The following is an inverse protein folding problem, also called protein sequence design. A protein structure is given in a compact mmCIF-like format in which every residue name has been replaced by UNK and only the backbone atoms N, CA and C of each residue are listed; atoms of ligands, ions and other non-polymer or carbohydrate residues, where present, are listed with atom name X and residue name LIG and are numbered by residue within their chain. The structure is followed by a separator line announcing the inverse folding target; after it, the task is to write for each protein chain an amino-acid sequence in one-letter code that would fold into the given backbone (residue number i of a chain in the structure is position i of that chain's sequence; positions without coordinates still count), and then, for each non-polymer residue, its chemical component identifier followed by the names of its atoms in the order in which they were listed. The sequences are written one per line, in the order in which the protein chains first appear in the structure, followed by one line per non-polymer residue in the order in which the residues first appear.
data_IF_461207523555
#
_entry.id   IF_461207523555
#
_cell.length_a   1.000
_cell.length_b   1.000
_cell.length_c   1.000
_cell.angle_alpha   90.00
_cell.angle_beta   90.00
_cell.angle_gamma   90.00
#
_symmetry.space_group_name_H-M   'P 1'
#
loop_
_entity.id
_entity.type
_entity.pdbx_description
1 polymer ?
#
# COMPACT_ATOMS: atom_id res chain seq x y z
N UNK A 1 -0.86 22.17 3.39
CA UNK A 1 -2.68 21.52 3.30
C UNK A 1 -2.56 20.48 4.22
N UNK A 2 -3.82 20.87 5.20
CA UNK A 2 -3.60 20.51 6.51
C UNK A 2 -4.80 18.62 6.66
N UNK A 3 -3.74 18.01 5.98
CA UNK A 3 -3.92 16.60 6.32
C UNK A 3 -4.01 16.10 7.46
N UNK A 4 -5.03 15.38 7.33
CA UNK A 4 -5.16 14.55 9.06
C UNK A 4 -4.35 12.90 8.96
N UNK A 5 -3.74 12.85 7.71
CA UNK A 5 -2.64 11.18 7.58
C UNK A 5 -1.74 11.43 6.40
N UNK A 6 -0.49 10.57 6.49
CA UNK A 6 -0.08 10.50 5.06
C UNK A 6 0.23 9.16 5.68
N UNK A 7 0.18 8.27 4.43
CA UNK A 7 0.80 7.33 4.23
C UNK A 7 2.07 7.21 3.18
N UNK A 8 3.00 6.09 3.66
CA UNK A 8 4.73 5.92 3.08
C UNK A 8 4.25 4.40 2.10
N UNK A 9 4.34 3.97 1.36
CA UNK A 9 4.26 3.14 0.19
C UNK A 9 5.88 2.43 -0.47
N UNK A 10 6.68 2.18 0.54
CA UNK A 10 7.78 2.06 -0.25
C UNK A 10 7.62 0.83 -1.23
N UNK A 11 8.36 0.65 -2.41
CA UNK A 11 8.38 -0.30 -3.60
C UNK A 11 8.89 -1.49 -2.79
N UNK A 12 8.71 -2.75 -2.97
CA UNK A 12 8.87 -3.92 -2.21
C UNK A 12 9.66 -4.23 -1.11
N UNK A 13 9.41 -2.91 -0.72
CA UNK A 13 10.62 -2.65 1.14
C UNK A 13 9.63 -1.94 2.07
N UNK A 14 10.12 -1.79 3.21
CA UNK A 14 9.48 -0.68 4.21
C UNK A 14 10.76 -0.45 4.86
N UNK A 15 12.34 0.34 3.87
CA UNK A 15 13.15 0.75 4.36
C UNK A 15 12.99 2.56 5.30
N UNK A 16 12.06 2.82 4.52
CA UNK A 16 11.98 4.32 5.04
C UNK A 16 11.15 4.29 6.30
N UNK A 17 10.27 3.36 6.65
CA UNK A 17 9.12 3.79 7.29
C UNK A 17 9.41 4.07 8.91
N UNK A 18 11.00 3.50 9.55
CA UNK A 18 11.10 4.45 10.42
C UNK A 18 11.25 5.65 10.48
N UNK A 19 12.51 6.23 9.91
CA UNK A 19 12.97 7.93 9.75
C UNK A 19 11.31 8.33 9.48
N UNK A 20 10.40 7.71 8.22
CA UNK A 20 8.76 8.18 8.44
C UNK A 20 8.05 8.71 9.89
N UNK A 21 7.76 7.17 10.29
CA UNK A 21 6.64 7.58 11.55
C UNK A 21 7.77 8.29 12.28
N UNK A 22 9.19 8.19 12.98
CA UNK A 22 9.97 9.22 13.44
C UNK A 22 9.90 10.70 13.55
N UNK A 23 9.87 11.13 12.01
CA UNK A 23 9.93 12.65 11.52
C UNK A 23 8.04 12.80 11.84
N UNK A 24 7.09 12.36 11.41
CA UNK A 24 5.52 12.70 11.44
C UNK A 24 5.48 12.84 13.41
N UNK A 25 6.41 11.80 14.06
CA UNK A 25 5.65 11.60 15.49
C UNK A 25 6.51 13.16 16.12
N UNK A 26 7.41 13.30 15.58
CA UNK A 26 8.16 14.83 16.53
C UNK A 26 7.52 15.51 15.68
N UNK A 27 7.31 15.86 14.59
CA UNK A 27 6.06 16.98 14.11
C UNK A 27 4.97 17.13 15.21
N UNK A 28 4.49 16.29 15.44
CA UNK A 28 3.41 15.66 16.13
C UNK A 28 3.50 16.72 17.54
N UNK A 29 4.74 16.04 18.12
CA UNK A 29 5.12 16.67 19.62
C UNK A 29 5.26 18.01 19.57
N UNK A 30 5.90 18.74 18.51
CA UNK A 30 5.78 20.00 18.04
C UNK A 30 4.62 20.71 18.03
N UNK A 31 3.55 20.49 17.30
CA UNK A 31 2.10 20.76 16.72
C UNK A 31 1.35 21.16 18.27
N UNK A 32 1.50 19.75 19.04
CA UNK A 32 0.99 19.22 19.78
C UNK A 32 1.41 20.44 21.21
N UNK A 33 2.77 21.06 21.24
CA UNK A 33 2.96 22.00 22.57
C UNK A 33 2.54 23.13 21.48
N UNK A 34 2.48 23.58 20.63
CA UNK A 34 2.09 25.13 20.17
C UNK A 34 0.67 24.99 20.14
N UNK A 35 -0.39 23.78 20.27
CA UNK A 35 -1.65 24.23 20.23
C UNK A 35 -2.18 24.51 21.47
N UNK A 36 -1.45 23.84 22.11
CA UNK A 36 -1.63 23.94 23.90
C UNK A 36 -1.23 25.34 24.41
N UNK A 37 -0.03 25.87 23.90
CA UNK A 37 0.12 27.50 23.80
C UNK A 37 -0.81 28.25 23.17
N UNK A 38 -1.86 28.13 22.54
CA UNK A 38 -2.77 28.77 21.83
C UNK A 38 -3.61 28.58 22.90
N UNK A 39 -4.53 27.62 23.21
CA UNK A 39 -5.35 27.32 23.91
C UNK A 39 -4.72 28.31 25.33
N UNK A 40 -3.65 28.09 25.89
CA UNK A 40 -3.89 28.40 27.00
C UNK A 40 -3.77 30.36 26.71
N UNK A 41 -3.41 30.63 25.49
CA UNK A 41 -3.50 32.22 25.40
C UNK A 41 -5.17 32.63 24.96
N UNK A 42 -5.95 31.71 25.39
CA UNK A 42 -7.28 32.01 24.58
C UNK A 42 -7.51 32.03 22.93
N UNK A 43 -6.75 31.40 22.16
CA UNK A 43 -6.48 31.08 20.83
C UNK A 43 -7.11 29.94 20.64
N UNK A 44 -7.31 29.81 18.76
CA UNK A 44 -7.53 28.24 18.08
C UNK A 44 -6.64 27.77 17.44
N UNK A 45 -6.88 26.45 18.15
CA UNK A 45 -5.28 25.60 17.76
C UNK A 45 -5.08 25.59 16.21
N UNK A 46 -3.77 25.86 15.56
CA UNK A 46 -3.71 26.14 13.82
C UNK A 46 -2.89 24.78 13.38
N UNK A 47 -2.45 23.57 14.26
CA UNK A 47 -1.34 23.00 13.88
C UNK A 47 -2.42 21.47 14.15
N UNK A 48 -1.50 21.04 12.97
CA UNK A 48 -2.39 19.82 12.36
C UNK A 48 -1.49 18.71 12.68
N UNK A 49 -2.08 17.39 13.82
CA UNK A 49 -1.70 16.53 14.03
C UNK A 49 -2.05 15.00 12.85
N UNK A 50 -0.91 14.85 12.28
CA UNK A 50 -0.95 13.92 11.25
C UNK A 50 -0.71 12.24 11.62
N UNK A 51 -1.62 11.46 11.50
CA UNK A 51 -1.35 9.80 11.63
C UNK A 51 -0.54 9.61 10.61
N UNK A 52 0.51 8.80 10.90
CA UNK A 52 1.81 8.09 10.00
C UNK A 52 0.99 6.80 9.58
N UNK A 53 1.09 6.68 8.38
CA UNK A 53 0.54 5.08 8.34
C UNK A 53 1.26 4.71 7.11
N UNK A 54 2.09 3.17 7.69
CA UNK A 54 3.07 2.51 6.82
C UNK A 54 2.35 1.30 5.92
N UNK A 55 2.78 1.41 4.72
CA UNK A 55 2.40 0.40 3.85
C UNK A 55 3.30 0.04 2.87
N UNK A 56 3.55 -1.25 1.89
CA UNK A 56 4.19 -1.32 0.93
C UNK A 56 3.75 -1.87 -0.07
N UNK A 57 3.82 -1.37 -1.47
CA UNK A 57 3.63 -1.60 -3.20
C UNK A 57 4.53 -3.12 -3.41
N UNK A 58 3.97 -4.20 -3.36
CA UNK A 58 4.00 -5.14 -3.54
C UNK A 58 3.76 -5.43 -5.28
N UNK A 59 5.12 -6.31 -6.06
CA UNK A 59 4.74 -7.11 -7.14
C UNK A 59 4.54 -8.34 -7.36
N UNK A 60 3.05 -8.81 -7.42
CA UNK A 60 2.32 -9.96 -7.22
C UNK A 60 2.50 -10.62 -8.59
N UNK A 61 2.88 -11.90 -8.92
CA UNK A 61 2.88 -12.67 -9.75
C UNK A 61 2.50 -14.09 -9.86
N UNK A 62 2.13 -14.86 -11.25
CA UNK A 62 1.72 -16.22 -10.72
C UNK A 62 2.21 -16.75 -9.79
N UNK A 63 3.64 -17.45 -9.66
CA UNK A 63 4.35 -18.05 -8.54
C UNK A 63 5.63 -17.35 -8.56
N UNK A 64 5.31 -16.59 -7.20
CA UNK A 64 7.27 -16.06 -6.97
C UNK A 64 8.47 -16.99 -6.70
N UNK A 65 8.39 -18.30 -6.85
CA UNK A 65 9.06 -18.92 -6.77
C UNK A 65 9.85 -19.75 -8.38
N UNK A 66 9.05 -19.06 -9.37
CA UNK A 66 9.38 -19.89 -10.53
C UNK A 66 10.21 -18.60 -11.14
N UNK A 67 11.72 -18.80 -11.47
CA UNK A 67 12.53 -18.11 -12.07
C UNK A 67 12.79 -18.31 -13.69
N UNK A 68 12.12 -19.29 -14.59
CA UNK A 68 12.41 -19.88 -15.47
C UNK A 68 11.60 -18.64 -16.85
N UNK A 69 10.81 -17.75 -16.37
CA UNK A 69 10.48 -16.95 -16.95
C UNK A 69 10.37 -15.81 -16.36
N UNK A 70 10.35 -13.98 -17.30
CA UNK A 70 10.28 -13.16 -16.84
C UNK A 70 8.75 -12.72 -16.84
N UNK A 71 8.83 -12.70 -14.98
CA UNK A 71 7.15 -12.31 -15.02
C UNK A 71 7.36 -11.04 -13.65
N UNK A 72 7.13 -10.45 -13.77
CA UNK A 72 7.43 -9.36 -12.72
C UNK A 72 5.86 -9.27 -11.91
N UNK A 73 4.82 -9.53 -12.46
CA UNK A 73 3.33 -10.07 -11.44
C UNK A 73 2.79 -8.30 -11.85
N UNK A 74 2.09 -7.91 -10.98
CA UNK A 74 1.46 -7.14 -11.07
C UNK A 74 1.51 -6.21 -9.55
N UNK A 75 1.52 -4.70 -9.85
CA UNK A 75 1.47 -3.94 -8.79
C UNK A 75 0.33 -4.31 -7.73
N UNK A 76 0.00 -3.87 -6.37
CA UNK A 76 -0.57 -3.93 -5.37
C UNK A 76 -0.23 -3.22 -4.26
N UNK A 77 -0.68 -1.86 -3.65
CA UNK A 77 -0.35 -1.25 -2.31
C UNK A 77 -1.52 -2.22 -0.99
N UNK A 78 -0.65 -2.43 -0.06
CA UNK A 78 -1.07 -2.65 1.04
C UNK A 78 -0.92 -2.06 2.23
N UNK A 79 -1.56 -1.50 2.76
CA UNK A 79 -0.98 -0.76 4.14
C UNK A 79 -1.60 -1.30 5.46
N UNK A 80 -0.49 -1.00 6.69
CA UNK A 80 -1.06 -1.42 7.83
C UNK A 80 -2.09 -0.92 8.39
N UNK A 81 -3.13 -1.83 9.30
CA UNK A 81 -3.83 -0.96 10.03
C UNK A 81 -3.39 -0.90 11.60
N UNK A 82 -2.43 -2.11 11.81
CA UNK A 82 -2.29 -1.61 13.33
C UNK A 82 -0.92 -2.32 13.35
N UNK A 83 -0.28 -2.99 14.26
CA UNK A 83 1.51 -3.89 14.53
C UNK A 83 1.67 -4.92 14.00
N UNK A 84 0.35 -5.60 14.08
CA UNK A 84 0.14 -6.96 12.98
C UNK A 84 0.32 -6.83 11.80
N UNK A 85 -0.54 -6.04 11.00
CA UNK A 85 -0.66 -5.96 9.88
C UNK A 85 1.38 -5.20 9.30
N UNK A 86 1.53 -4.52 9.79
CA UNK A 86 3.41 -3.68 9.78
C UNK A 86 4.06 -5.41 9.74
N UNK A 87 3.97 -6.52 11.08
CA UNK A 87 4.82 -7.60 10.76
C UNK A 87 4.18 -8.46 9.52
N UNK A 88 3.12 -8.21 9.59
CA UNK A 88 2.78 -9.40 7.84
C UNK A 88 3.40 -8.48 6.89
N UNK A 89 3.46 -7.34 6.39
CA UNK A 89 4.01 -6.47 5.49
C UNK A 89 5.59 -6.42 5.14
N UNK A 90 6.31 -6.83 6.61
CA UNK A 90 7.39 -7.18 6.89
C UNK A 90 7.61 -8.85 6.46
N UNK A 91 7.18 -9.86 7.21
CA UNK A 91 7.13 -11.03 5.91
C UNK A 91 7.09 -10.95 4.97
N UNK A 92 5.87 -10.67 3.91
CA UNK A 92 6.02 -10.66 3.11
C UNK A 92 6.76 -9.96 2.03
N UNK A 93 7.54 -8.55 2.74
CA UNK A 93 8.92 -8.16 2.13
C UNK A 93 9.82 -8.98 2.01
N UNK A 94 9.70 -9.81 3.17
CA UNK A 94 11.30 -10.95 3.25
C UNK A 94 11.28 -11.92 2.24
N UNK A 95 10.07 -12.41 1.86
CA UNK A 95 9.84 -13.52 1.66
C UNK A 95 10.17 -12.98 0.14
N UNK A 96 9.77 -11.39 -0.31
CA UNK A 96 10.02 -11.01 -1.81
C UNK A 96 11.50 -10.94 -2.35
N UNK A 97 12.14 -10.89 -1.23
CA UNK A 97 13.36 -10.81 -1.35
C UNK A 97 14.08 -11.86 -1.57
N UNK A 98 14.15 -12.81 -0.51
CA UNK A 98 14.45 -14.10 -0.48
C UNK A 98 14.40 -15.23 -1.33
N UNK A 99 13.12 -15.24 -1.46
CA UNK A 99 12.89 -16.98 -2.05
C UNK A 99 12.05 -15.89 -3.29
N UNK A 100 11.39 -15.27 -3.69
CA UNK A 100 10.90 -14.32 -5.03
C UNK A 100 11.92 -13.32 -5.47
N UNK A 101 12.90 -12.99 -5.40
CA UNK A 101 13.77 -12.13 -6.46
C UNK A 101 13.97 -12.91 -7.64
N UNK A 102 13.45 -12.05 -8.61
CA UNK A 102 13.97 -12.25 -10.12
C UNK A 102 13.33 -11.49 -10.68
N UNK A 103 14.55 -10.46 -10.86
CA UNK A 103 14.25 -8.78 -11.70
C UNK A 103 14.08 -8.07 -10.73
N UNK A 104 12.38 -8.09 -9.86
CA UNK A 104 12.32 -7.92 -9.07
C UNK A 104 12.11 -8.02 -7.78
N UNK A 105 11.12 -7.71 -6.57
CA UNK A 105 10.87 -8.73 -5.23
C UNK A 105 9.39 -8.85 -5.75
N UNK A 106 9.23 -10.01 -5.56
CA UNK A 106 7.93 -10.59 -6.11
C UNK A 106 7.52 -11.76 -4.86
N UNK A 107 5.83 -11.31 -4.94
CA UNK A 107 5.42 -12.14 -4.11
C UNK A 107 4.32 -12.95 -4.87
N UNK A 108 3.48 -13.93 -4.52
CA UNK A 108 2.43 -14.56 -5.22
C UNK A 108 0.77 -14.63 -4.25
N UNK A 109 -0.25 -15.16 -5.06
CA UNK A 109 -1.97 -15.10 -4.19
C UNK A 109 -1.27 -15.96 -3.01
N UNK A 110 -0.66 -16.97 -2.64
CA UNK A 110 -0.25 -17.70 -1.58
C UNK A 110 0.18 -16.93 -0.55
N UNK A 111 1.26 -16.31 -0.86
CA UNK A 111 1.68 -15.26 0.15
C UNK A 111 0.79 -14.43 0.97
N UNK A 112 0.18 -13.52 -0.28
CA UNK A 112 -1.22 -12.69 0.15
C UNK A 112 -2.01 -13.13 1.07
N UNK A 113 -2.41 -14.46 0.98
CA UNK A 113 -3.81 -15.13 1.73
C UNK A 113 -2.93 -15.59 3.00
N UNK A 114 -1.74 -15.56 3.04
CA UNK A 114 -1.18 -16.30 4.10
C UNK A 114 -1.12 -14.53 5.40
N UNK A 115 -0.99 -13.58 4.88
CA UNK A 115 -0.80 -12.58 5.29
C UNK A 115 -1.13 -11.29 5.20
N UNK A 116 -2.59 -11.27 4.71
CA UNK A 116 -3.39 -10.73 4.28
C UNK A 116 -3.97 -9.77 5.84
N UNK A 117 -4.08 -10.79 6.56
CA UNK A 117 -4.36 -10.03 8.13
C UNK A 117 -4.09 -8.52 8.54
N UNK A 118 -5.04 -7.77 9.03
CA UNK A 118 -4.97 -6.68 9.55
C UNK A 118 -4.07 -5.75 8.63
N UNK A 119 -4.57 -5.82 6.95
CA UNK A 119 -4.07 -5.02 5.78
C UNK A 119 -4.72 -4.56 5.52
N UNK A 120 -4.94 -3.26 4.52
CA UNK A 120 -5.87 -2.38 3.82
C UNK A 120 -5.12 -2.80 2.28
N UNK A 121 -6.20 -3.52 1.24
CA UNK A 121 -5.79 -3.11 0.26
C UNK A 121 -6.16 -2.40 -0.74
N UNK A 122 -5.53 -1.52 -1.48
CA UNK A 122 -5.57 -0.79 -3.01
C UNK A 122 -5.21 -1.68 -4.33
N UNK A 123 -5.91 -1.40 -4.95
CA UNK A 123 -5.96 -2.30 -6.00
C UNK A 123 -4.89 -1.96 -7.28
N UNK A 124 -3.98 -0.91 -6.78
CA UNK A 124 -3.06 -0.47 -7.77
C UNK A 124 -3.63 0.48 -8.66
N UNK A 125 -2.59 1.15 -9.15
CA UNK A 125 -2.97 2.20 -10.72
C UNK A 125 -2.90 1.22 -11.74
N UNK A 126 -2.77 1.65 -13.14
CA UNK A 126 -2.81 0.88 -14.33
C UNK A 126 -1.80 -0.04 -14.47
N UNK A 127 -1.01 -0.16 -13.53
CA UNK A 127 -0.28 -1.39 -13.45
C UNK A 127 -0.53 -2.27 -12.07
N UNK A 128 -2.00 -2.07 -11.59
CA UNK A 128 -2.64 -3.19 -11.08
C UNK A 128 -3.08 -4.69 -11.53
N UNK A 129 -3.49 -5.29 -11.09
CA UNK A 129 -4.65 -6.93 -11.88
C UNK A 129 -5.67 -6.49 -12.71
N UNK A 130 -5.82 -5.91 -12.01
CA UNK A 130 -7.83 -5.49 -12.53
C UNK A 130 -7.71 -4.30 -13.92
N UNK A 131 -6.86 -3.59 -13.52
CA UNK A 131 -6.79 -2.20 -14.77
C UNK A 131 -5.65 -2.97 -16.10
N UNK A 132 -5.19 -3.42 -15.61
CA UNK A 132 -4.25 -4.30 -16.62
C UNK A 132 -4.92 -4.97 -17.41
N UNK A 133 -5.84 -6.03 -16.46
CA UNK A 133 -6.48 -6.95 -17.29
C UNK A 133 -7.94 -6.90 -18.20
N UNK A 134 -8.21 -5.29 -17.74
CA UNK A 134 -9.24 -4.65 -18.58
C UNK A 134 -8.81 -3.84 -19.94
N UNK A 135 -7.84 -3.60 -19.43
CA UNK A 135 -7.11 -2.45 -20.86
C UNK A 135 -6.11 -3.64 -21.56
N UNK A 136 -5.41 -4.81 -21.74
CA UNK A 136 -4.68 -5.67 -22.17
C UNK A 136 -5.37 -6.91 -22.31
N UNK A 137 -6.33 -7.72 -21.67
CA UNK A 137 -7.29 -8.92 -21.70
C UNK A 137 -8.61 -8.95 -22.25
N UNK A 138 -8.99 -8.74 -21.15
CA UNK A 138 -11.13 -8.55 -21.57
C UNK A 138 -11.28 -8.14 -20.23
N UNK A 139 -13.04 -7.83 -19.75
CA UNK A 139 -13.46 -7.55 -18.92
C UNK A 139 -13.91 -8.65 -17.96
N UNK A 140 -13.75 -9.68 -18.30
CA UNK A 140 -14.11 -11.20 -17.71
C UNK A 140 -12.91 -11.25 -16.85
N UNK A 141 -11.61 -11.35 -17.16
CA UNK A 141 -10.64 -11.73 -16.45
C UNK A 141 -10.13 -10.48 -15.87
N UNK A 142 -10.56 -8.97 -16.09
CA UNK A 142 -10.41 -8.65 -14.86
C UNK A 142 -11.35 -8.27 -13.69
N UNK A 143 -12.92 -8.62 -13.80
CA UNK A 143 -13.75 -8.87 -13.08
C UNK A 143 -13.15 -10.68 -12.05
N UNK A 144 -12.80 -11.09 -13.06
CA UNK A 144 -12.49 -12.61 -11.75
C UNK A 144 -11.32 -12.35 -10.77
N UNK A 145 -10.46 -11.44 -11.17
CA UNK A 145 -9.10 -10.73 -10.60
C UNK A 145 -9.43 -10.03 -9.57
N UNK A 146 -10.73 -9.09 -10.01
CA UNK A 146 -11.54 -8.44 -8.57
C UNK A 146 -12.19 -8.95 -8.03
N UNK A 147 -13.14 -9.65 -8.10
CA UNK A 147 -13.84 -10.84 -7.37
C UNK A 147 -12.87 -11.89 -6.20
N UNK A 148 -11.67 -12.18 -6.88
CA UNK A 148 -10.62 -12.97 -6.07
C UNK A 148 -9.79 -11.76 -4.73
N UNK A 149 -10.00 -10.71 -5.28
CA UNK A 149 -9.25 -9.34 -4.53
C UNK A 149 -10.12 -9.05 -3.31
N UNK A 150 -11.55 -8.93 -3.31
CA UNK A 150 -12.55 -8.71 -2.74
C UNK A 150 -12.89 -9.39 -2.21
N UNK A 151 -12.66 -11.20 -2.32
CA UNK A 151 -13.00 -12.53 -1.17
C UNK A 151 -11.89 -12.58 -0.35
N UNK A 152 -10.77 -11.78 -0.85
CA UNK A 152 -9.71 -11.48 0.04
C UNK A 152 -9.36 -10.67 1.36
N UNK A 153 -10.05 -9.37 0.83
CA UNK A 153 -10.10 -7.82 1.81
C UNK A 153 -11.27 -7.67 2.13
N UNK A 154 -12.44 -7.99 1.68
CA UNK A 154 -13.89 -7.71 1.81
C UNK A 154 -13.46 -6.36 1.70
N UNK A 155 -14.57 -5.67 2.78
CA UNK A 155 -14.12 -4.35 2.90
C UNK A 155 -13.08 -3.38 3.13
N UNK A 156 -11.97 -3.61 3.33
CA UNK A 156 -10.61 -3.84 3.14
C UNK A 156 -9.75 -3.44 1.97
N UNK A 157 -10.79 -3.87 0.73
CA UNK A 157 -10.59 -3.51 -0.52
C UNK A 157 -10.73 -2.19 -0.94
N UNK A 158 -9.78 -1.55 -1.48
CA UNK A 158 -10.41 0.01 -2.23
C UNK A 158 -9.71 -0.10 -3.81
N UNK A 159 -10.63 0.68 -4.41
CA UNK A 159 -9.97 0.40 -5.99
C UNK A 159 -9.12 2.00 -5.84
N UNK A 160 -8.58 1.91 -6.74
CA UNK A 160 -7.59 2.93 -7.14
C UNK A 160 -7.43 3.44 -7.87
N UNK A 161 -8.42 5.03 -8.51
CA UNK A 161 -7.77 6.04 -9.19
C UNK A 161 -6.95 6.83 -8.99
N UNK A 162 -6.04 6.61 -10.32
CA UNK A 162 -4.77 7.94 -10.42
C UNK A 162 -5.58 8.64 -12.01
N UNK A 163 -5.61 9.82 -11.89
CA UNK A 163 -5.76 10.79 -12.85
C UNK A 163 -4.68 11.81 -13.16
N UNK A 164 -3.59 11.27 -14.65
CA UNK A 164 -2.47 11.96 -15.22
C UNK A 164 -2.68 12.37 -16.06
N UNK A 165 -3.97 12.85 -16.72
CA UNK A 165 -4.33 13.37 -18.32
C UNK A 165 -4.15 11.82 -19.37
N UNK A 166 -3.81 10.76 -18.87
CA UNK A 166 -3.70 9.74 -20.02
C UNK A 166 -4.24 9.38 -20.64
N UNK A 167 -4.25 8.67 -21.71
CA UNK A 167 -5.28 8.07 -22.46
C UNK A 167 -6.30 6.94 -21.98
N UNK A 168 -5.54 6.29 -21.29
CA UNK A 168 -5.71 4.90 -21.10
C UNK A 168 -6.33 5.05 -19.52
N UNK A 169 -6.35 5.75 -18.92
CA UNK A 169 -7.29 6.81 -17.67
C UNK A 169 -8.36 6.76 -17.61
N UNK A 170 -8.76 7.21 -19.17
CA UNK A 170 -10.36 7.30 -19.39
C UNK A 170 -11.22 6.29 -19.82
N UNK A 171 -10.51 5.27 -19.68
CA UNK A 171 -11.52 3.70 -20.57
C UNK A 171 -11.68 3.00 -19.15
#
# INVERSE_FOLDING_TARGET
NKMPAVAMTDIGNMMGAFHFVRDILNHNKSAEAKNKESIEAGETPQETIIKPIVGCEFFVCDNHLDKSRKDNGYQVVLLAKNKKGYHNLAKMSSIAFTDGFYYVPRIDRKVIQQYKEDLICLTGSLYGEVPSKLLNVGENQAEEALLWWKSQFENDLYVEITRHNQEDENR
#
